data_IF_676924361583
#
_entry.id   IF_676924361583
#
_cell.length_a   1.000
_cell.length_b   1.000
_cell.length_c   1.000
_cell.angle_alpha   90.00
_cell.angle_beta   90.00
_cell.angle_gamma   90.00
#
_symmetry.space_group_name_H-M   'P 1'
#
loop_
_entity.id
_entity.type
_entity.pdbx_description
1 polymer ?
#
# COMPACT_ATOMS: atom_id res chain seq x y z
N UNK A 1 21.29 -6.98 -1.29
CA UNK A 1 20.77 -7.28 0.06
C UNK A 1 20.13 -6.34 0.53
N UNK A 2 20.81 -5.77 1.68
CA UNK A 2 20.53 -4.54 2.18
C UNK A 2 19.95 -3.77 2.29
N UNK A 3 20.50 -3.10 0.94
CA UNK A 3 19.40 -1.85 0.45
C UNK A 3 18.67 -2.20 0.36
N UNK A 4 18.07 -3.48 -0.77
CA UNK A 4 16.44 -3.83 -1.19
C UNK A 4 15.69 -3.77 0.02
N UNK A 5 16.02 -4.79 0.81
CA UNK A 5 14.92 -4.74 2.15
C UNK A 5 14.98 -3.16 2.73
N UNK A 6 15.62 -2.41 2.87
CA UNK A 6 15.87 -1.18 3.65
C UNK A 6 14.92 -0.29 2.50
N UNK A 7 14.68 -0.39 1.42
CA UNK A 7 14.11 0.75 0.60
C UNK A 7 12.69 -0.11 0.69
N UNK A 8 12.63 -1.88 0.73
CA UNK A 8 11.06 -1.98 1.19
C UNK A 8 10.09 -1.69 2.22
N UNK A 9 10.96 -1.75 3.30
CA UNK A 9 10.71 -1.37 4.38
C UNK A 9 10.12 0.23 4.36
N UNK A 10 10.93 0.98 3.85
CA UNK A 10 11.04 2.39 3.58
C UNK A 10 9.28 2.73 2.87
N UNK A 11 9.58 2.09 1.81
CA UNK A 11 8.40 2.24 0.47
C UNK A 11 7.03 1.66 1.90
N UNK A 12 7.26 0.46 2.22
CA UNK A 12 5.98 -0.03 2.83
C UNK A 12 5.29 1.06 4.12
N UNK A 13 6.68 1.42 5.06
CA UNK A 13 6.16 2.97 6.15
C UNK A 13 5.69 3.99 5.51
N UNK A 14 6.03 3.75 4.35
CA UNK A 14 5.51 5.69 3.35
C UNK A 14 4.27 5.26 3.01
N UNK A 15 4.04 4.05 2.78
CA UNK A 15 2.74 3.70 2.21
C UNK A 15 1.36 3.87 3.42
N UNK A 16 1.88 3.06 4.70
CA UNK A 16 1.35 2.92 5.65
C UNK A 16 1.00 4.44 6.25
N UNK A 17 1.80 5.42 5.98
CA UNK A 17 1.47 6.87 6.46
C UNK A 17 0.69 7.70 5.66
N UNK A 18 0.49 7.23 4.42
CA UNK A 18 -0.31 8.07 3.64
C UNK A 18 -1.92 7.72 3.41
N UNK A 19 -1.85 6.05 4.13
CA UNK A 19 -2.71 5.71 3.95
C UNK A 19 -3.74 6.27 5.77
N UNK A 20 -2.79 6.45 6.65
CA UNK A 20 -3.19 7.01 7.99
C UNK A 20 -3.50 8.32 7.90
N UNK A 21 -2.67 9.45 7.21
CA UNK A 21 -3.17 10.48 6.62
C UNK A 21 -4.26 10.82 5.67
N UNK A 22 -4.32 10.38 4.85
CA UNK A 22 -5.61 9.91 4.33
C UNK A 22 -7.05 9.57 5.23
N UNK A 23 -6.95 8.64 6.20
CA UNK A 23 -7.86 8.44 7.02
C UNK A 23 -8.13 9.43 7.69
N UNK A 24 -7.05 10.19 8.17
CA UNK A 24 -7.24 11.10 9.19
C UNK A 24 -7.79 12.68 8.69
N UNK A 25 -7.67 12.99 7.40
CA UNK A 25 -7.99 14.07 6.40
C UNK A 25 -9.88 13.72 5.97
N UNK A 26 -10.20 12.65 5.66
CA UNK A 26 -11.35 12.10 5.64
C UNK A 26 -12.50 12.03 7.15
N UNK A 27 -11.84 12.16 8.40
CA UNK A 27 -12.46 12.69 9.81
C UNK A 27 -12.43 13.88 9.30
N UNK A 28 -11.49 14.82 9.21
CA UNK A 28 -11.37 16.25 9.46
C UNK A 28 -11.44 16.83 8.12
N UNK A 29 -12.22 16.39 7.23
CA UNK A 29 -13.18 16.47 6.26
C UNK A 29 -12.26 18.01 5.24
N UNK A 30 -10.85 17.20 5.14
CA UNK A 30 -9.72 17.54 4.58
C UNK A 30 -9.42 17.09 2.91
N UNK A 31 -8.26 17.68 2.43
CA UNK A 31 -7.92 17.11 1.15
C UNK A 31 -7.83 15.90 1.02
N UNK A 32 -8.13 14.69 0.55
CA UNK A 32 -7.90 13.66 1.18
C UNK A 32 -6.86 13.13 -0.40
N UNK A 33 -6.15 12.17 0.15
CA UNK A 33 -5.16 11.26 -1.27
C UNK A 33 -5.61 11.13 -2.15
N UNK A 34 -5.25 11.15 -3.52
CA UNK A 34 -6.09 10.91 -4.59
C UNK A 34 -5.75 9.10 -4.31
N UNK A 35 -6.97 8.21 -5.05
CA UNK A 35 -6.43 6.76 -4.72
C UNK A 35 -5.97 6.07 -5.66
N UNK A 36 -5.25 6.82 -7.16
CA UNK A 36 -3.95 6.55 -8.08
C UNK A 36 -2.79 6.61 -7.13
N UNK A 37 -2.30 7.30 -5.86
CA UNK A 37 -1.30 7.84 -5.30
C UNK A 37 -0.92 6.83 -4.46
N UNK A 38 -1.94 6.16 -3.79
CA UNK A 38 -2.35 5.11 -2.83
C UNK A 38 -1.85 3.60 -3.75
N UNK A 39 -2.34 3.45 -5.02
CA UNK A 39 -1.95 2.33 -5.79
C UNK A 39 -0.91 2.37 -6.15
N UNK A 40 -0.36 3.53 -6.43
CA UNK A 40 1.03 3.77 -7.08
C UNK A 40 2.18 3.47 -6.21
N UNK A 41 1.62 4.07 -5.21
CA UNK A 41 2.79 3.54 -3.64
C UNK A 41 2.55 2.11 -3.32
N UNK A 42 1.45 1.25 -3.54
CA UNK A 42 1.49 -0.06 -3.28
C UNK A 42 1.90 -0.80 -4.61
N UNK A 43 2.31 -0.46 -5.74
CA UNK A 43 2.60 -1.01 -6.99
C UNK A 43 4.18 -0.69 -7.25
N UNK A 44 4.89 0.64 -6.39
CA UNK A 44 6.23 0.09 -6.65
C UNK A 44 7.20 -0.53 -5.03
N UNK A 45 5.93 -1.31 -4.66
CA UNK A 45 6.43 -1.72 -3.23
C UNK A 45 5.77 -1.89 -1.82
N UNK A 46 4.58 -0.81 -2.21
CA UNK A 46 4.02 -0.20 -0.70
C UNK A 46 2.92 -1.35 -0.17
N UNK A 47 2.55 -2.57 -0.88
CA UNK A 47 1.36 -3.54 -1.19
C UNK A 47 1.35 -3.68 -0.06
N UNK A 48 2.21 -4.06 1.15
CA UNK A 48 2.14 -5.13 2.17
C UNK A 48 1.46 -3.76 3.54
N UNK A 49 2.68 -2.41 3.47
CA UNK A 49 2.05 -1.63 4.09
C UNK A 49 0.35 -1.18 4.02
N UNK A 50 0.07 -0.68 2.72
CA UNK A 50 -1.03 -0.63 2.22
C UNK A 50 -1.93 -1.35 2.90
N UNK A 51 -2.20 -2.85 3.09
CA UNK A 51 -2.70 -3.98 3.39
C UNK A 51 -2.98 -4.06 5.11
N UNK A 52 -1.75 -3.90 5.83
CA UNK A 52 -1.81 -3.67 7.17
C UNK A 52 -2.32 -2.20 7.66
N UNK A 53 -2.19 -0.93 6.59
CA UNK A 53 -2.94 0.36 6.84
C UNK A 53 -4.65 0.11 7.22
N UNK A 54 -4.94 -0.58 5.85
CA UNK A 54 -6.32 -1.10 5.62
C UNK A 54 -7.20 -2.15 7.06
N UNK A 55 -6.35 -2.61 7.83
CA UNK A 55 -6.26 -3.69 8.86
C UNK A 55 -6.07 -2.93 9.91
N UNK A 56 -5.42 -2.21 10.29
CA UNK A 56 -5.19 -1.89 11.66
C UNK A 56 -6.05 -0.36 11.87
N UNK A 57 -6.52 0.47 10.82
CA UNK A 57 -7.09 1.68 10.61
C UNK A 57 -8.69 1.12 10.22
N UNK A 58 -8.93 -0.13 9.91
CA UNK A 58 -10.54 -0.35 9.17
C UNK A 58 -10.80 0.83 7.97
N UNK A 59 -9.56 1.03 7.10
CA UNK A 59 -10.28 2.06 6.09
C UNK A 59 -9.67 1.49 5.17
N UNK A 60 -10.85 2.07 3.74
CA UNK A 60 -10.97 0.96 2.98
C UNK A 60 -11.14 0.46 2.58
N UNK A 61 -11.97 -0.78 3.61
CA UNK A 61 -11.81 -2.14 3.74
C UNK A 61 -13.16 -2.67 3.26
N UNK A 62 -14.39 -1.49 2.65
CA UNK A 62 -15.28 -1.48 1.76
C UNK A 62 -15.46 -1.49 0.35
N UNK A 63 -13.95 -0.61 -0.07
CA UNK A 63 -13.41 -0.21 -1.13
C UNK A 63 -13.17 -1.41 -2.15
N UNK A 64 -13.96 -1.53 -2.82
CA UNK A 64 -13.57 -3.19 -3.60
C UNK A 64 -12.60 -2.89 -4.30
N UNK A 65 -12.18 -1.67 -5.44
CA UNK A 65 -10.71 -1.55 -6.05
C UNK A 65 -9.40 -1.68 -4.51
N UNK A 66 -9.95 -1.48 -3.39
CA UNK A 66 -8.24 -1.27 -2.60
C UNK A 66 -8.69 -3.15 -1.75
N UNK A 67 -9.84 -3.62 -1.57
CA UNK A 67 -9.92 -5.08 -1.10
C UNK A 67 -9.21 -5.92 -2.05
N UNK A 68 -9.50 -5.80 -3.27
CA UNK A 68 -9.18 -6.52 -4.56
C UNK A 68 -7.77 -6.24 -4.94
N UNK A 69 -7.52 -5.12 -4.89
CA UNK A 69 -6.12 -4.50 -5.73
C UNK A 69 -5.57 -4.75 -4.86
N UNK A 70 -5.33 -4.13 -3.51
CA UNK A 70 -3.88 -4.06 -2.80
C UNK A 70 -3.52 -5.97 -2.51
N UNK A 71 -4.01 -6.67 -2.37
CA UNK A 71 -3.78 -8.70 -2.64
C UNK A 71 -3.15 -8.59 -4.40
N UNK A 72 -4.07 -8.59 -5.26
CA UNK A 72 -3.81 -8.99 -6.37
C UNK A 72 -2.13 -8.11 -6.55
N UNK A 73 -2.08 -6.49 -6.91
CA UNK A 73 -0.63 -5.77 -6.40
C UNK A 73 0.66 -6.50 -5.29
N UNK A 74 0.00 -7.41 -4.46
CA UNK A 74 0.64 -7.77 -3.25
C UNK A 74 1.36 -9.19 -4.77
N UNK A 75 0.39 -9.92 -4.83
CA UNK A 75 0.35 -10.86 -5.62
C UNK A 75 1.58 -10.78 -6.86
N UNK A 76 1.46 -10.19 -7.70
CA UNK A 76 1.53 -9.39 -9.13
C UNK A 76 3.26 -9.42 -8.69
N UNK A 77 3.76 -9.21 -7.15
CA UNK A 77 4.93 -8.51 -7.40
C UNK A 77 5.70 -9.69 -6.52
N UNK A 78 4.94 -10.67 -5.90
CA UNK A 78 5.94 -11.98 -5.51
C UNK A 78 5.73 -12.80 -6.54
N UNK A 79 5.26 -12.87 -7.45
CA UNK A 79 4.91 -13.72 -8.70
C UNK A 79 6.57 -12.97 -9.88
N UNK A 80 6.33 -11.51 -9.96
CA UNK A 80 7.21 -11.40 -10.35
C UNK A 80 8.92 -11.47 -9.79
N UNK A 81 8.78 -11.38 -8.53
CA UNK A 81 9.79 -11.77 -7.87
C UNK A 81 10.82 -13.23 -7.63
N UNK A 82 9.43 -14.24 -7.95
CA UNK A 82 9.28 -15.67 -7.84
C UNK A 82 10.07 -15.92 -9.52
N UNK A 83 9.84 -15.24 -10.55
CA UNK A 83 9.97 -15.49 -11.82
C UNK A 83 11.33 -15.14 -12.22
N UNK A 84 12.18 -13.64 -11.72
CA UNK A 84 13.06 -13.27 -12.19
C UNK A 84 14.15 -13.77 -11.47
N UNK A 85 13.90 -14.87 -10.22
CA UNK A 85 14.97 -15.64 -9.24
C UNK A 85 15.50 -16.55 -9.67
N UNK A 86 14.55 -17.12 -10.71
CA UNK A 86 15.22 -18.01 -11.25
C UNK A 86 16.18 -18.01 -12.51
#
# INVERSE_FOLDING_TARGET
MLVLIGYYVVVNVVTMYLMAHDKSQAKKHGRRVPERTLFLWAAIGGAVGAIVAMRIWRHKTKHASFVIGMPVILVAQALFIFLYND
#
